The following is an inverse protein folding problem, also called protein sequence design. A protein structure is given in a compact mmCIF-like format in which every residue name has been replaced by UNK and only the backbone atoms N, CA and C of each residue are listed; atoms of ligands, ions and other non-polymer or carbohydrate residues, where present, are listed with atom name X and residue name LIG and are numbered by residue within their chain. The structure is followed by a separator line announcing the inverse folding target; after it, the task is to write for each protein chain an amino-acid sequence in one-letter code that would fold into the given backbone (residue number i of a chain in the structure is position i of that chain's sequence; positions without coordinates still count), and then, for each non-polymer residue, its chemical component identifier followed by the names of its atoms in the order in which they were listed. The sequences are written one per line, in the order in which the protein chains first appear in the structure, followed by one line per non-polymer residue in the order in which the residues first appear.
data_IF_625076109720
#
_entry.id   IF_625076109720
#
_cell.length_a   1.000
_cell.length_b   1.000
_cell.length_c   1.000
_cell.angle_alpha   90.00
_cell.angle_beta   90.00
_cell.angle_gamma   90.00
#
_symmetry.space_group_name_H-M   'P 1'
#
loop_
_entity.id
_entity.type
_entity.pdbx_description
1 polymer ?
#
# COMPACT_ATOMS: atom_id res chain seq x y z
N UNK A 1 -44.51 13.30 54.56
CA UNK A 1 -43.53 13.94 54.38
C UNK A 1 -42.46 13.02 53.12
N UNK A 2 -42.32 13.25 51.82
CA UNK A 2 -41.59 12.53 50.65
C UNK A 2 -40.40 13.36 51.15
N UNK A 3 -38.86 12.59 51.50
CA UNK A 3 -37.71 13.17 51.71
C UNK A 3 -37.08 12.81 50.30
N UNK A 4 -37.10 13.03 49.42
CA UNK A 4 -36.15 13.73 47.53
C UNK A 4 -34.67 13.51 48.34
N UNK A 5 -34.03 12.54 48.42
CA UNK A 5 -32.69 12.32 48.40
C UNK A 5 -32.32 12.96 47.26
N UNK A 6 -31.44 14.11 47.61
CA UNK A 6 -30.54 14.92 45.96
C UNK A 6 -29.60 13.44 45.67
N UNK A 7 -29.72 12.63 44.88
CA UNK A 7 -28.30 12.06 44.81
C UNK A 7 -27.16 13.32 44.71
N UNK A 8 -26.23 13.20 45.19
CA UNK A 8 -25.12 13.88 44.50
C UNK A 8 -24.17 13.52 43.26
N UNK A 9 -24.29 14.24 42.09
CA UNK A 9 -23.87 14.14 41.11
C UNK A 9 -22.14 13.90 41.18
N UNK A 10 -21.30 13.16 41.29
CA UNK A 10 -19.92 13.13 41.31
C UNK A 10 -19.52 13.14 39.97
N UNK A 11 -19.31 14.49 40.00
CA UNK A 11 -18.56 15.54 38.92
C UNK A 11 -17.55 15.38 38.64
N UNK A 12 -16.61 14.62 39.33
CA UNK A 12 -14.67 14.64 39.55
C UNK A 12 -14.89 12.82 38.54
N UNK A 13 -16.33 12.34 38.69
CA UNK A 13 -16.27 10.57 37.83
C UNK A 13 -16.36 11.02 36.91
N UNK A 14 -16.92 12.11 36.23
CA UNK A 14 -17.59 12.01 35.39
C UNK A 14 -16.30 12.84 34.33
N UNK A 15 -15.57 13.46 34.88
CA UNK A 15 -14.70 14.31 34.31
C UNK A 15 -13.62 13.37 33.61
N UNK A 16 -13.36 12.98 34.77
CA UNK A 16 -12.59 11.34 34.91
C UNK A 16 -12.59 10.75 33.90
N UNK A 17 -14.07 10.30 33.52
CA UNK A 17 -14.26 9.09 32.33
C UNK A 17 -14.00 10.32 30.90
N UNK A 18 -14.65 11.13 30.88
CA UNK A 18 -14.19 11.98 29.91
C UNK A 18 -12.72 12.37 29.44
N UNK A 19 -12.07 12.21 30.22
CA UNK A 19 -10.60 12.13 30.25
C UNK A 19 -10.00 11.09 29.20
N UNK A 20 -10.66 9.95 30.05
CA UNK A 20 -10.13 8.92 29.22
C UNK A 20 -10.80 8.35 28.33
N UNK A 21 -12.24 9.09 27.68
CA UNK A 21 -12.30 8.74 25.85
C UNK A 21 -11.95 9.63 25.50
N UNK A 22 -11.14 11.26 25.56
CA UNK A 22 -10.56 11.59 24.95
C UNK A 22 -9.58 11.03 24.52
N UNK A 23 -8.41 10.20 25.76
CA UNK A 23 -7.28 9.66 24.85
C UNK A 23 -7.72 8.31 24.40
N UNK A 24 -8.38 7.48 24.94
CA UNK A 24 -9.33 6.17 23.74
C UNK A 24 -9.17 6.61 22.13
N UNK A 25 -9.99 8.28 22.14
CA UNK A 25 -10.27 9.00 20.69
C UNK A 25 -8.67 9.20 20.17
N UNK A 26 -8.35 9.45 20.92
CA UNK A 26 -6.80 9.67 19.89
C UNK A 26 -6.19 9.19 19.58
N UNK A 27 -6.05 8.24 20.56
CA UNK A 27 -4.95 6.81 20.13
C UNK A 27 -5.56 6.07 18.87
N UNK A 28 -7.36 5.86 18.90
CA UNK A 28 -7.83 5.74 17.86
C UNK A 28 -7.98 6.09 16.31
N UNK A 29 -7.49 7.89 16.12
CA UNK A 29 -7.06 8.54 15.33
C UNK A 29 -5.73 8.14 14.49
N UNK A 30 -4.87 8.27 15.52
CA UNK A 30 -3.14 7.92 15.25
C UNK A 30 -3.60 6.49 14.48
N UNK A 31 -4.09 5.24 14.80
CA UNK A 31 -4.37 4.01 14.48
C UNK A 31 -4.95 4.21 13.26
N UNK A 32 -6.45 4.86 12.77
CA UNK A 32 -6.63 5.33 11.75
C UNK A 32 -5.56 5.72 10.55
N UNK A 33 -5.03 6.78 10.95
CA UNK A 33 -4.07 7.38 9.82
C UNK A 33 -3.08 6.38 9.40
N UNK A 34 -2.60 6.14 10.50
CA UNK A 34 -1.72 4.67 10.12
C UNK A 34 -1.94 3.58 9.24
N UNK A 35 -3.47 3.25 9.26
CA UNK A 35 -3.94 2.31 8.65
C UNK A 35 -4.27 3.05 7.18
N UNK A 36 -4.96 3.92 7.07
CA UNK A 36 -4.97 4.60 6.01
C UNK A 36 -3.88 4.72 4.79
N UNK A 37 -2.79 5.22 5.61
CA UNK A 37 -1.28 4.86 5.09
C UNK A 37 -0.71 4.05 4.26
N UNK A 38 -1.10 2.89 5.20
CA UNK A 38 -0.52 1.79 4.74
C UNK A 38 -1.54 0.61 3.89
N UNK A 39 -3.01 1.41 4.23
CA UNK A 39 -3.73 0.08 3.04
C UNK A 39 -3.30 -0.43 1.76
N UNK A 40 -2.14 0.45 0.83
CA UNK A 40 -2.60 0.16 -0.37
C UNK A 40 -0.63 -0.10 -0.66
N UNK A 41 -0.39 -0.59 0.56
CA UNK A 41 1.63 -0.65 -0.18
C UNK A 41 1.47 -2.19 0.31
N UNK A 42 2.76 -2.58 -0.88
CA UNK A 42 3.22 -4.10 -0.80
C UNK A 42 3.52 -4.34 0.38
N UNK A 43 3.33 -5.72 0.21
CA UNK A 43 4.07 -6.57 1.14
C UNK A 43 5.34 -6.87 1.48
N UNK A 44 6.20 -6.63 2.25
CA UNK A 44 7.56 -6.69 2.35
C UNK A 44 8.07 -7.95 1.76
N UNK A 45 9.22 -8.17 0.91
CA UNK A 45 10.18 -9.26 -0.06
C UNK A 45 9.54 -9.31 -1.10
N UNK A 46 8.79 -8.37 -1.59
CA UNK A 46 8.11 -8.61 -2.58
C UNK A 46 9.31 -7.47 -4.00
N UNK A 47 9.73 -8.25 -4.79
CA UNK A 47 10.77 -7.75 -5.72
C UNK A 47 10.42 -7.58 -6.69
N UNK A 48 10.26 -7.24 -8.74
CA UNK A 48 10.27 -7.61 -9.35
C UNK A 48 11.34 -6.65 -10.87
N UNK A 49 11.75 -7.38 -11.61
CA UNK A 49 12.83 -6.80 -12.75
C UNK A 49 13.66 -6.14 -11.87
N UNK A 50 14.35 -7.25 -10.70
CA UNK A 50 15.42 -6.15 -9.94
C UNK A 50 14.92 -5.23 -8.63
N UNK A 51 14.13 -4.88 -8.53
CA UNK A 51 13.49 -3.27 -8.03
C UNK A 51 12.73 -4.16 -6.80
N UNK A 52 13.47 -3.77 -5.29
CA UNK A 52 12.29 -3.85 -4.48
C UNK A 52 11.19 -3.36 -4.35
N UNK A 53 9.91 -4.09 -4.34
CA UNK A 53 8.84 -2.72 -4.43
C UNK A 53 8.10 -2.92 -3.05
N UNK A 54 8.75 -3.20 -1.62
CA UNK A 54 8.31 -3.57 -0.57
C UNK A 54 7.88 -1.89 -0.02
N UNK A 55 6.64 -2.00 0.86
CA UNK A 55 5.86 -0.59 1.20
C UNK A 55 5.88 1.02 0.17
N UNK A 56 6.30 0.41 -1.30
CA UNK A 56 5.33 1.23 -1.85
C UNK A 56 4.59 0.95 -2.50
N UNK A 57 3.28 2.09 -2.64
CA UNK A 57 2.04 2.04 -3.44
C UNK A 57 1.98 1.64 -5.06
N UNK A 58 0.79 1.03 -5.28
CA UNK A 58 0.79 0.97 -6.49
C UNK A 58 1.19 1.73 -7.77
N UNK A 59 0.57 3.07 -7.62
CA UNK A 59 1.14 4.59 -8.43
C UNK A 59 2.84 4.57 -8.27
N UNK A 60 3.30 4.25 -7.32
CA UNK A 60 4.84 4.67 -7.21
C UNK A 60 5.45 3.70 -8.20
N UNK A 61 4.85 2.41 -7.88
CA UNK A 61 5.26 1.01 -8.67
C UNK A 61 5.16 1.09 -10.17
N UNK A 62 4.40 1.73 -10.14
CA UNK A 62 4.55 1.85 -11.56
C UNK A 62 5.19 2.79 -12.74
N UNK A 63 5.04 3.84 -11.92
CA UNK A 63 6.27 4.80 -12.09
C UNK A 63 7.86 4.05 -12.27
N UNK A 64 7.92 3.08 -11.38
CA UNK A 64 9.23 2.28 -11.46
C UNK A 64 9.19 1.51 -12.38
N UNK A 65 8.49 0.63 -12.64
CA UNK A 65 7.87 -0.41 -13.78
C UNK A 65 8.14 -0.40 -14.95
N UNK A 66 7.20 0.64 -15.00
CA UNK A 66 6.71 1.41 -16.50
C UNK A 66 7.62 1.02 -17.35
N UNK A 67 9.31 2.13 -17.26
CA UNK A 67 9.92 2.45 -17.79
C UNK A 67 10.78 1.35 -18.19
N UNK A 68 10.94 0.20 -17.28
CA UNK A 68 11.65 -0.66 -17.42
C UNK A 68 11.18 -2.47 -18.32
N UNK A 69 9.81 -1.96 -17.64
CA UNK A 69 8.42 -2.98 -18.91
C UNK A 69 8.42 -2.40 -19.89
N UNK A 70 8.60 -1.12 -20.41
CA UNK A 70 8.74 -0.61 -21.59
C UNK A 70 9.89 -1.00 -22.36
N UNK A 71 11.43 -1.24 -21.89
CA UNK A 71 12.36 -1.04 -22.55
C UNK A 71 12.35 -2.84 -22.23
N UNK A 72 11.88 -3.25 -21.50
CA UNK A 72 11.75 -5.02 -22.04
C UNK A 72 11.43 -5.17 -23.49
N UNK A 73 10.02 -4.57 -23.18
CA UNK A 73 9.24 -4.92 -24.80
C UNK A 73 10.01 -4.37 -25.85
N UNK A 74 10.50 -3.21 -26.02
CA UNK A 74 10.91 -2.72 -27.15
C UNK A 74 12.09 -3.10 -27.68
N UNK A 75 13.57 -3.93 -26.88
CA UNK A 75 14.59 -3.66 -26.99
C UNK A 75 14.92 -5.03 -27.74
N UNK A 76 15.43 -5.36 -28.41
CA UNK A 76 16.00 -6.44 -29.70
C UNK A 76 16.31 -7.87 -28.34
N UNK A 77 15.62 -9.12 -28.63
CA UNK A 77 15.87 -10.00 -28.30
C UNK A 77 16.26 -11.27 -28.53
N UNK A 78 17.65 -11.98 -28.66
CA UNK A 78 18.04 -12.64 -28.94
C UNK A 78 17.66 -14.09 -28.00
N UNK A 79 17.34 -15.18 -29.00
CA UNK A 79 16.67 -16.33 -28.49
C UNK A 79 17.61 -17.36 -29.31
N UNK A 80 18.57 -18.20 -28.41
CA UNK A 80 19.51 -19.65 -29.05
C UNK A 80 18.99 -20.31 -28.73
N UNK A 81 18.63 -21.68 -29.86
CA UNK A 81 17.94 -22.80 -29.68
C UNK A 81 18.77 -23.31 -30.97
N UNK A 82 19.44 -24.82 -30.43
CA UNK A 82 19.81 -25.61 -31.65
C UNK A 82 21.17 -24.84 -32.32
N UNK A 83 21.79 -24.05 -31.88
CA UNK A 83 22.61 -23.43 -32.52
C UNK A 83 22.20 -22.34 -33.68
N UNK A 84 21.07 -22.21 -33.51
CA UNK A 84 20.45 -20.59 -34.46
C UNK A 84 20.17 -19.50 -33.15
N UNK A 85 20.28 -18.31 -33.99
CA UNK A 85 20.19 -17.07 -33.49
C UNK A 85 18.83 -16.77 -33.78
N UNK A 86 17.79 -16.32 -33.21
CA UNK A 86 17.02 -15.50 -33.56
C UNK A 86 16.62 -14.47 -33.36
N UNK A 87 16.77 -13.38 -33.86
CA UNK A 87 16.72 -11.60 -33.35
C UNK A 87 15.46 -11.22 -33.67
N UNK A 88 14.80 -10.84 -32.26
CA UNK A 88 13.70 -10.05 -32.69
C UNK A 88 13.04 -9.09 -31.64
N UNK A 89 12.22 -8.10 -31.67
CA UNK A 89 11.25 -7.10 -31.20
C UNK A 89 10.39 -7.28 -30.26
N UNK A 90 10.04 -8.01 -29.40
CA UNK A 90 8.77 -8.38 -28.56
C UNK A 90 7.36 -7.70 -28.72
N UNK A 91 7.66 -6.41 -28.65
CA UNK A 91 6.19 -5.57 -28.90
C UNK A 91 5.92 -5.71 -31.04
N UNK A 92 7.27 -5.64 -31.68
CA UNK A 92 6.89 -5.27 -32.82
C UNK A 92 6.24 -6.62 -33.91
N UNK A 93 7.10 -7.92 -34.04
CA UNK A 93 6.76 -9.52 -33.91
C UNK A 93 5.84 -10.35 -33.13
N UNK A 94 6.00 -10.67 -32.34
CA UNK A 94 5.33 -10.97 -31.14
C UNK A 94 3.73 -10.16 -30.26
N UNK A 95 4.08 -9.72 -31.00
CA UNK A 95 2.76 -8.21 -30.35
C UNK A 95 2.37 -8.40 -28.89
N UNK A 96 3.64 -8.53 -28.08
CA UNK A 96 3.72 -8.29 -26.49
C UNK A 96 3.75 -7.14 -25.80
N UNK A 97 3.33 -7.34 -24.89
CA UNK A 97 2.88 -6.20 -23.69
C UNK A 97 3.27 -6.67 -22.58
N UNK A 98 3.48 -6.03 -21.92
CA UNK A 98 3.49 -6.29 -20.19
C UNK A 98 2.31 -4.90 -19.65
N UNK A 99 0.84 -5.97 -18.84
CA UNK A 99 0.08 -5.07 -18.24
C UNK A 99 0.81 -4.64 -16.87
N UNK A 100 0.35 -3.26 -16.10
CA UNK A 100 1.11 -2.72 -15.17
C UNK A 100 -0.63 -2.31 -14.40
N UNK A 101 -1.11 -2.63 -15.14
CA UNK A 101 -2.72 -1.83 -14.09
C UNK A 101 -3.10 -2.51 -12.96
#
# INVERSE_FOLDING_TARGET
MKYHSKKKKNGKIRKFLLYLIIIIVVLSLVDAVDLYKNRNKILPGVSAFGVELEGLKKEKIREILQPIASKMIDSPRILVFEDKEFKFIPHKELNAFIDLN
#
